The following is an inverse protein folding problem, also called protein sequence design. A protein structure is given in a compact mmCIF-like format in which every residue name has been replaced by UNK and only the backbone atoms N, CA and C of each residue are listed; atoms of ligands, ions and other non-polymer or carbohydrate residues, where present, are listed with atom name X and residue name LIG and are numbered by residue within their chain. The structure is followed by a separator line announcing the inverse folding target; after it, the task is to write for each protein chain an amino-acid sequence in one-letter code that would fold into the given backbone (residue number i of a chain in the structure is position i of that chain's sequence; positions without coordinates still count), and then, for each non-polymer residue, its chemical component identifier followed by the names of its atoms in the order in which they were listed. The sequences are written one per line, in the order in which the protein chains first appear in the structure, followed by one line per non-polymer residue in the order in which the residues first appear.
data_IF_049372819090
#
_entry.id   IF_049372819090
#
_cell.length_a   1.000
_cell.length_b   1.000
_cell.length_c   1.000
_cell.angle_alpha   90.00
_cell.angle_beta   90.00
_cell.angle_gamma   90.00
#
_symmetry.space_group_name_H-M   'P 1'
#
loop_
_entity.id
_entity.type
_entity.pdbx_description
1 polymer ?
#
# COMPACT_ATOMS: atom_id res chain seq x y z
N UNK A 1 2.56 2.58 -18.59
CA UNK A 1 2.47 3.18 -17.18
C UNK A 1 0.88 3.01 -16.33
N UNK A 2 1.37 2.64 -15.33
CA UNK A 2 -0.04 1.97 -14.28
C UNK A 2 -0.62 3.23 -13.60
N UNK A 3 0.71 4.13 -12.99
CA UNK A 3 -0.02 4.98 -12.15
C UNK A 3 1.27 6.47 -12.42
N UNK A 4 0.62 7.57 -13.02
CA UNK A 4 1.41 8.87 -13.00
C UNK A 4 1.07 9.73 -12.41
N UNK A 5 1.69 10.05 -11.26
CA UNK A 5 1.38 11.16 -10.23
C UNK A 5 2.31 12.79 -11.04
N UNK A 6 2.17 13.72 -10.87
CA UNK A 6 2.26 15.22 -11.98
C UNK A 6 2.17 15.96 -10.84
N UNK A 7 3.46 16.52 -10.18
CA UNK A 7 2.98 18.41 -9.72
C UNK A 7 2.13 17.64 -8.46
N UNK A 8 2.19 16.62 -7.59
CA UNK A 8 0.92 16.49 -6.61
C UNK A 8 1.27 17.35 -5.34
N UNK A 9 0.50 18.05 -4.83
CA UNK A 9 0.39 19.31 -3.98
C UNK A 9 -0.71 18.57 -3.21
N UNK A 10 -0.82 18.17 -1.59
CA UNK A 10 -1.74 18.03 -1.25
C UNK A 10 -1.95 18.76 0.41
N UNK A 11 -3.33 18.48 1.58
CA UNK A 11 -2.99 19.23 2.41
C UNK A 11 -3.54 18.39 2.97
N UNK A 12 -4.14 18.59 4.89
CA UNK A 12 -4.69 17.96 5.63
C UNK A 12 -4.97 19.37 6.93
N UNK A 13 -5.80 19.56 6.77
CA UNK A 13 -6.58 21.02 7.21
C UNK A 13 -6.14 21.72 6.52
N UNK A 14 -5.46 22.66 7.90
CA UNK A 14 -4.84 24.24 6.52
C UNK A 14 -2.82 23.85 6.70
N UNK A 15 -2.65 22.39 6.96
CA UNK A 15 -0.98 22.36 6.60
C UNK A 15 -0.63 21.36 5.42
N UNK A 16 -0.27 22.15 4.31
CA UNK A 16 0.39 21.77 3.76
C UNK A 16 1.75 20.64 3.86
N UNK A 17 1.52 19.34 3.29
CA UNK A 17 1.85 17.78 3.45
C UNK A 17 2.67 17.72 2.18
N UNK A 18 2.11 17.18 1.25
CA UNK A 18 2.39 16.91 0.02
C UNK A 18 3.22 18.17 -0.78
N UNK A 19 4.09 18.22 -1.51
CA UNK A 19 4.87 19.45 -2.43
C UNK A 19 5.38 19.01 -3.59
N UNK A 20 4.56 19.11 -4.40
CA UNK A 20 5.17 18.76 -5.81
C UNK A 20 6.05 17.58 -6.11
N UNK A 21 4.49 16.86 -5.73
CA UNK A 21 5.62 15.32 -5.72
C UNK A 21 4.94 14.92 -7.62
N UNK A 22 5.86 14.17 -7.70
CA UNK A 22 6.23 13.46 -9.10
C UNK A 22 6.85 11.79 -9.30
N UNK A 23 5.65 11.17 -9.66
CA UNK A 23 6.00 9.55 -8.99
C UNK A 23 5.47 8.80 -10.88
N UNK A 24 6.30 7.82 -10.54
CA UNK A 24 5.99 7.12 -12.10
C UNK A 24 6.17 5.37 -11.90
N UNK A 25 4.77 4.68 -11.80
CA UNK A 25 4.98 3.12 -11.92
C UNK A 25 4.29 2.44 -13.09
N UNK A 26 5.33 1.35 -13.41
CA UNK A 26 4.81 0.69 -14.27
C UNK A 26 4.23 -1.01 -13.72
N UNK A 27 3.53 -1.41 -14.64
CA UNK A 27 3.36 -2.51 -14.21
C UNK A 27 4.54 -3.76 -14.16
N UNK A 28 4.08 -4.37 -13.31
CA UNK A 28 5.49 -5.31 -12.58
C UNK A 28 6.60 -5.04 -11.73
N UNK A 29 6.58 -3.52 -11.88
CA UNK A 29 7.29 -2.79 -10.87
C UNK A 29 7.38 -2.89 -9.06
N UNK A 30 8.02 -3.08 -8.49
CA UNK A 30 7.90 -3.21 -7.29
C UNK A 30 8.70 -1.58 -6.34
N UNK A 31 8.17 -0.74 -6.32
CA UNK A 31 8.46 0.69 -5.63
C UNK A 31 7.96 0.59 -3.90
N UNK A 32 9.25 0.91 -3.64
CA UNK A 32 9.44 1.40 -2.08
C UNK A 32 9.40 2.58 -1.53
N UNK A 33 8.79 3.15 -0.36
CA UNK A 33 8.63 4.71 -0.31
C UNK A 33 8.86 4.77 1.61
N UNK A 34 10.61 5.42 1.10
CA UNK A 34 11.30 5.42 2.64
C UNK A 34 11.40 7.18 3.34
N UNK A 35 11.52 7.41 4.26
CA UNK A 35 11.74 8.52 5.17
C UNK A 35 11.53 8.87 6.18
N UNK A 36 12.11 9.73 6.51
CA UNK A 36 11.57 9.68 8.51
C UNK A 36 9.93 10.06 8.88
N UNK A 37 9.69 10.16 9.92
CA UNK A 37 8.46 9.90 10.34
C UNK A 37 7.86 11.45 10.21
N UNK A 38 6.75 11.11 9.49
CA UNK A 38 5.80 12.59 9.57
C UNK A 38 6.59 13.27 7.99
N UNK A 39 7.31 12.48 7.52
CA UNK A 39 8.22 13.04 5.79
C UNK A 39 6.89 13.40 4.80
N UNK A 40 5.55 12.48 5.21
CA UNK A 40 4.65 12.43 4.14
C UNK A 40 4.01 11.61 3.47
N UNK A 41 4.88 10.11 3.61
CA UNK A 41 4.52 8.79 3.55
C UNK A 41 3.12 8.07 3.36
N UNK A 42 2.72 7.97 4.28
CA UNK A 42 1.27 7.87 4.22
C UNK A 42 0.22 8.60 3.89
N UNK A 43 0.81 10.13 3.78
CA UNK A 43 -0.23 11.15 3.44
C UNK A 43 -0.01 10.85 1.34
N UNK A 44 1.05 10.28 0.87
CA UNK A 44 0.85 9.79 -0.50
C UNK A 44 0.22 9.23 -0.89
N UNK A 45 0.20 7.94 -0.19
CA UNK A 45 -0.78 6.55 -0.47
C UNK A 45 -2.13 6.56 -0.18
N UNK A 46 -2.64 7.91 0.80
CA UNK A 46 -3.35 8.15 1.09
C UNK A 46 -4.40 9.13 0.41
N UNK A 47 -3.68 9.93 -0.17
CA UNK A 47 -4.04 11.24 -1.36
C UNK A 47 -4.20 10.35 -2.64
N UNK A 48 -3.27 9.04 -3.08
CA UNK A 48 -3.83 8.23 -4.51
C UNK A 48 -4.90 7.47 -4.19
N UNK A 49 -5.31 7.08 -2.73
CA UNK A 49 -6.42 6.57 -2.96
C UNK A 49 -7.54 7.44 -2.59
N UNK A 50 -7.88 8.88 -3.01
CA UNK A 50 -8.85 9.46 -2.13
C UNK A 50 -9.33 9.87 -1.04
N UNK A 51 -8.51 9.54 0.29
CA UNK A 51 -9.17 9.64 1.46
C UNK A 51 -9.55 11.02 1.58
N UNK A 52 -10.72 11.15 2.28
CA UNK A 52 -10.83 12.42 2.47
C UNK A 52 -10.63 13.41 3.82
N UNK A 53 -9.92 12.61 3.91
CA UNK A 53 -8.96 13.79 5.38
C UNK A 53 -7.73 14.59 4.27
N UNK A 54 -7.60 13.96 3.33
CA UNK A 54 -6.63 14.71 2.50
C UNK A 54 -6.76 15.75 1.32
N UNK A 55 -6.46 17.32 1.14
CA UNK A 55 -7.41 17.81 -0.04
C UNK A 55 -6.02 17.66 -1.19
N UNK A 56 -6.65 17.38 -2.21
CA UNK A 56 -5.15 18.00 -3.47
C UNK A 56 -5.68 19.27 -3.96
N UNK A 57 -4.22 19.83 -3.64
CA UNK A 57 -4.27 21.60 -3.92
C UNK A 57 -3.82 22.12 -5.68
N UNK A 58 -2.80 21.19 -6.14
CA UNK A 58 -2.27 21.27 -7.47
C UNK A 58 -1.68 19.73 -7.35
N UNK A 59 -1.36 19.78 -8.68
CA UNK A 59 -1.36 18.77 -9.62
C UNK A 59 -2.24 17.44 -10.13
N UNK A 60 -2.29 16.60 -10.36
CA UNK A 60 -2.92 15.46 -10.82
C UNK A 60 -2.26 14.07 -10.84
N UNK A 61 -2.90 13.27 -10.73
CA UNK A 61 -3.41 12.09 -10.37
C UNK A 61 -3.73 10.90 -12.08
N UNK A 62 -3.00 10.27 -12.49
CA UNK A 62 -3.19 9.10 -13.75
C UNK A 62 -3.29 7.85 -13.32
N UNK A 63 -4.26 7.12 -13.48
CA UNK A 63 -4.42 5.00 -13.22
C UNK A 63 -4.44 4.86 -14.94
N UNK A 64 -4.03 4.44 -15.55
CA UNK A 64 -3.63 3.69 -16.58
C UNK A 64 -3.77 4.93 -17.96
N UNK A 65 -3.66 5.95 -18.08
CA UNK A 65 -3.82 7.22 -18.82
C UNK A 65 -4.55 8.25 -18.31
N UNK A 66 -6.19 7.17 -17.34
CA UNK A 66 -7.03 7.94 -17.26
C UNK A 66 -6.64 8.97 -16.05
N UNK A 67 -7.55 10.40 -16.02
CA UNK A 67 -7.46 11.24 -15.07
C UNK A 67 -8.44 10.60 -13.30
N UNK A 68 -7.80 10.61 -12.62
CA UNK A 68 -8.54 10.14 -11.67
C UNK A 68 -8.39 10.96 -10.34
N UNK A 69 -7.98 11.90 -10.28
CA UNK A 69 -7.66 13.04 -9.65
C UNK A 69 -9.00 13.45 -8.80
N UNK A 70 -9.93 13.48 -9.62
CA UNK A 70 -11.43 13.62 -8.61
C UNK A 70 -12.09 12.54 -8.10
N UNK A 71 -11.55 11.05 -8.72
CA UNK A 71 -12.51 9.81 -8.73
C UNK A 71 -12.26 9.78 -7.20
N UNK A 72 -13.94 9.34 -6.61
CA UNK A 72 -13.74 9.17 -5.05
C UNK A 72 -13.01 7.22 -4.70
N UNK A 73 -13.06 7.05 -3.54
CA UNK A 73 -12.15 6.44 -3.50
C UNK A 73 -12.66 4.32 -3.67
N UNK A 74 -13.60 5.01 -3.43
CA UNK A 74 -14.67 3.58 -4.29
C UNK A 74 -14.55 3.09 -5.79
N UNK A 75 -14.20 4.00 -6.37
CA UNK A 75 -14.41 4.09 -7.95
C UNK A 75 -12.94 4.08 -8.33
N UNK A 76 -11.31 4.12 -7.29
CA UNK A 76 -10.34 4.07 -8.03
C UNK A 76 -10.09 2.24 -7.41
N UNK A 77 -10.79 1.85 -6.19
CA UNK A 77 -11.01 0.93 -5.85
C UNK A 77 -11.58 -0.12 -6.68
N UNK A 78 -12.59 0.19 -7.51
CA UNK A 78 -13.18 -0.76 -8.57
C UNK A 78 -12.44 -0.61 -10.07
N UNK A 79 -11.93 -0.02 -9.79
CA UNK A 79 -10.44 0.44 -11.35
C UNK A 79 -9.16 -0.79 -10.90
N UNK A 80 -9.11 -1.17 -9.40
CA UNK A 80 -7.80 -1.80 -8.93
C UNK A 80 -7.15 -1.55 -8.77
N UNK A 81 -7.06 0.20 -7.56
CA UNK A 81 -6.29 0.26 -6.63
C UNK A 81 -6.77 -0.22 -5.90
N UNK A 82 -5.73 -0.94 -4.69
CA UNK A 82 -5.94 -0.94 -3.40
C UNK A 82 -5.06 -0.67 -2.33
N UNK A 83 -5.24 0.19 -1.19
CA UNK A 83 -4.70 0.15 -0.13
C UNK A 83 -4.73 -0.48 0.82
N UNK A 84 -3.84 -1.27 2.09
CA UNK A 84 -3.49 -1.80 3.38
C UNK A 84 -3.77 -0.28 4.43
N UNK A 85 -4.30 -0.37 5.32
CA UNK A 85 -4.72 0.46 6.59
C UNK A 85 -3.53 0.52 7.21
N UNK A 86 -2.91 1.41 7.46
CA UNK A 86 -1.94 1.23 8.98
C UNK A 86 -2.25 0.26 10.05
N UNK A 87 -3.92 0.79 10.39
CA UNK A 87 -4.88 0.71 11.92
C UNK A 87 -6.18 -0.11 11.12
N UNK A 88 -5.87 -0.72 10.64
CA UNK A 88 -7.54 -2.16 10.21
C UNK A 88 -8.59 -1.68 11.39
N UNK A 89 -9.88 -1.53 10.49
CA UNK A 89 -11.08 -0.94 11.21
C UNK A 89 -11.30 -2.44 11.56
N UNK A 90 -12.24 -2.25 12.85
CA UNK A 90 -12.93 -3.28 12.60
C UNK A 90 -14.53 -3.50 12.52
N UNK A 91 -15.34 -3.85 11.91
CA UNK A 91 -16.66 -4.46 11.14
C UNK A 91 -17.10 -5.28 11.73
N UNK A 92 -18.20 -5.13 12.91
CA UNK A 92 -19.00 -5.75 13.95
C UNK A 92 -20.07 -6.16 12.44
N UNK A 93 -21.00 -7.51 12.86
CA UNK A 93 -22.04 -7.77 12.05
C UNK A 93 -21.50 -8.09 10.54
N UNK A 94 -20.61 -8.32 9.81
CA UNK A 94 -20.16 -8.83 8.79
C UNK A 94 -18.90 -10.25 8.75
N UNK A 95 -19.25 -10.87 8.61
CA UNK A 95 -18.26 -12.12 8.56
C UNK A 95 -17.27 -11.93 7.64
N UNK A 96 -15.92 -12.34 7.69
CA UNK A 96 -14.57 -12.19 6.99
C UNK A 96 -15.31 -12.85 5.48
N UNK A 97 -15.69 -13.21 5.15
CA UNK A 97 -15.82 -14.39 4.09
C UNK A 97 -16.84 -13.17 3.27
N UNK A 98 -18.13 -13.30 3.91
CA UNK A 98 -18.58 -12.30 3.10
C UNK A 98 -18.23 -11.01 2.91
N UNK A 99 -17.55 -10.11 3.88
CA UNK A 99 -16.69 -8.87 3.46
C UNK A 99 -16.24 -8.72 2.20
N UNK A 100 -15.37 -9.94 2.30
CA UNK A 100 -14.46 -10.19 0.85
C UNK A 100 -15.26 -10.26 -0.55
N UNK A 101 -16.19 -11.24 -0.45
CA UNK A 101 -16.91 -11.73 -1.45
C UNK A 101 -17.83 -10.64 -1.84
N UNK A 102 -18.10 -9.84 -0.84
CA UNK A 102 -19.14 -8.86 -1.43
C UNK A 102 -18.02 -7.54 -2.17
N UNK A 103 -17.06 -7.21 -1.52
CA UNK A 103 -15.56 -6.67 -2.11
C UNK A 103 -15.35 -6.95 -3.60
N UNK A 104 -14.97 -8.07 -3.81
CA UNK A 104 -14.74 -9.05 -5.00
C UNK A 104 -15.82 -8.77 -6.31
N UNK A 105 -17.34 -9.03 -5.77
CA UNK A 105 -18.10 -8.92 -6.64
C UNK A 105 -18.40 -7.27 -6.99
N UNK A 106 -18.10 -6.28 -5.87
CA UNK A 106 -17.92 -4.70 -6.55
C UNK A 106 -16.71 -4.52 -7.39
N UNK A 107 -15.38 -5.34 -7.04
CA UNK A 107 -14.50 -4.78 -8.57
C UNK A 107 -15.02 -5.44 -9.21
N UNK A 108 -15.39 -6.63 -9.50
CA UNK A 108 -15.52 -7.52 -10.90
C UNK A 108 -16.53 -7.13 -11.56
N UNK A 109 -17.50 -5.94 -10.64
CA UNK A 109 -18.54 -5.61 -11.27
C UNK A 109 -19.99 -6.72 -11.66
N UNK A 110 -19.61 -7.94 -11.10
CA UNK A 110 -20.70 -8.61 -11.06
C UNK A 110 -20.47 -9.68 -9.77
N UNK A 111 -21.29 -11.11 -9.65
CA UNK A 111 -21.25 -11.33 -8.39
C UNK A 111 -20.60 -12.83 -8.50
N UNK A 112 -20.06 -12.96 -7.68
CA UNK A 112 -18.71 -14.33 -8.02
C UNK A 112 -19.77 -15.61 -7.42
N UNK A 113 -19.11 -16.79 -7.67
CA UNK A 113 -19.52 -18.18 -7.39
C UNK A 113 -19.34 -18.23 -6.01
N UNK A 114 -20.29 -18.67 -5.26
CA UNK A 114 -20.17 -18.89 -3.77
C UNK A 114 -18.89 -19.70 -3.63
N UNK A 115 -19.39 -20.78 -3.95
CA UNK A 115 -18.32 -22.42 -4.40
C UNK A 115 -16.77 -21.94 -4.40
N UNK A 116 -17.04 -21.28 -5.76
CA UNK A 116 -15.34 -20.78 -6.29
C UNK A 116 -14.75 -20.00 -5.27
N UNK A 117 -15.47 -18.81 -5.15
CA UNK A 117 -15.13 -18.15 -3.77
C UNK A 117 -14.57 -18.74 -2.82
N UNK A 118 -14.97 -19.73 -2.02
CA UNK A 118 -14.48 -20.39 -0.59
C UNK A 118 -13.58 -21.22 -0.99
N UNK A 119 -13.26 -21.77 -2.07
CA UNK A 119 -12.29 -22.72 -2.24
C UNK A 119 -11.06 -21.95 -2.66
N UNK A 120 -11.35 -20.58 -3.02
CA UNK A 120 -9.76 -19.55 -3.18
C UNK A 120 -9.73 -19.21 -1.86
N UNK A 121 -10.53 -18.56 -1.61
CA UNK A 121 -10.37 -18.06 -0.31
C UNK A 121 -9.85 -19.04 1.12
N UNK A 122 -10.37 -20.06 1.25
CA UNK A 122 -9.61 -21.28 1.94
C UNK A 122 -8.31 -21.40 1.82
N UNK A 123 -7.75 -21.77 0.47
CA UNK A 123 -6.63 -22.04 -0.38
C UNK A 123 -5.68 -20.90 0.26
N UNK A 124 -5.74 -19.06 0.00
CA UNK A 124 -5.48 -17.91 0.44
C UNK A 124 -5.06 -17.80 1.73
N UNK A 125 -5.95 -18.57 2.89
CA UNK A 125 -5.83 -18.38 4.17
C UNK A 125 -4.91 -19.21 4.82
N UNK A 126 -5.21 -20.80 4.17
CA UNK A 126 -3.88 -22.02 4.90
C UNK A 126 -2.78 -21.35 4.28
N UNK A 127 -2.33 -20.54 3.02
CA UNK A 127 -1.17 -19.75 2.72
C UNK A 127 -0.66 -19.04 3.61
N UNK A 128 -1.31 -18.19 4.61
CA UNK A 128 -1.52 -17.02 5.19
C UNK A 128 -1.32 -17.58 6.86
N UNK A 129 -1.51 -18.59 6.66
CA UNK A 129 -1.13 -19.89 8.22
C UNK A 129 -2.58 -19.08 9.19
N UNK A 130 -4.12 -18.86 8.71
CA UNK A 130 -4.93 -18.46 9.15
C UNK A 130 -5.95 -19.84 9.28
N UNK A 131 -6.82 -19.89 10.40
CA UNK A 131 -7.38 -20.87 10.86
C UNK A 131 -8.62 -20.75 10.15
N UNK A 132 -9.17 -21.61 9.80
CA UNK A 132 -10.22 -21.63 9.16
C UNK A 132 -11.74 -20.86 9.46
N UNK A 133 -11.92 -20.81 10.71
CA UNK A 133 -12.73 -20.56 12.04
C UNK A 133 -13.08 -18.62 11.51
N UNK A 134 -11.82 -17.99 10.83
CA UNK A 134 -11.67 -16.49 10.79
C UNK A 134 -12.58 -16.74 9.59
N UNK A 135 -13.07 -17.49 8.82
CA UNK A 135 -13.85 -16.87 7.89
C UNK A 135 -15.40 -16.12 8.17
N UNK A 136 -16.03 -16.88 9.30
CA UNK A 136 -17.02 -16.61 9.56
C UNK A 136 -16.85 -15.79 10.99
N UNK A 137 -15.92 -15.20 11.92
CA UNK A 137 -15.75 -14.33 12.23
C UNK A 137 -15.97 -13.18 11.72
N UNK A 138 -16.71 -11.77 12.82
CA UNK A 138 -16.67 -10.62 11.74
C UNK A 138 -15.41 -10.07 11.89
N UNK A 139 -15.73 -9.15 10.89
CA UNK A 139 -14.55 -8.81 9.89
C UNK A 139 -13.15 -7.73 11.06
N UNK A 140 -11.86 -8.18 11.21
CA UNK A 140 -10.94 -7.65 12.28
C UNK A 140 -11.50 -7.40 13.61
N UNK A 141 -12.82 -7.83 14.26
CA UNK A 141 -13.57 -7.92 15.42
C UNK A 141 -12.68 -9.16 16.14
N UNK A 142 -11.97 -8.11 17.63
CA UNK A 142 -11.40 -9.18 18.29
C UNK A 142 -9.94 -9.96 17.49
N UNK A 143 -9.32 -9.54 16.64
CA UNK A 143 -8.13 -9.69 16.11
C UNK A 143 -7.16 -9.09 16.62
N UNK A 144 -6.14 -9.50 16.74
CA UNK A 144 -4.49 -9.35 16.88
C UNK A 144 -4.34 -8.84 16.12
N UNK A 145 -2.94 -7.98 16.40
CA UNK A 145 -2.07 -6.89 15.69
C UNK A 145 -1.79 -7.94 13.91
N UNK A 146 -1.53 -8.74 14.27
CA UNK A 146 -1.29 -9.85 13.45
C UNK A 146 -2.13 -10.28 12.45
N UNK A 147 -3.52 -10.94 12.76
CA UNK A 147 -4.22 -11.65 12.48
C UNK A 147 -4.92 -10.77 11.52
N UNK A 148 -5.42 -9.07 11.68
CA UNK A 148 -5.67 -7.89 11.02
C UNK A 148 -5.11 -7.51 10.04
N UNK A 149 -3.34 -7.83 10.06
CA UNK A 149 -2.45 -7.28 9.06
C UNK A 149 -2.88 -8.78 7.75
N UNK A 150 -2.46 -9.65 8.51
CA UNK A 150 -2.96 -11.45 7.39
C UNK A 150 -4.35 -11.32 7.12
N UNK A 151 -5.13 -10.44 7.34
CA UNK A 151 -6.70 -10.54 6.89
C UNK A 151 -6.50 -9.38 5.66
N UNK A 152 -5.63 -8.61 6.17
CA UNK A 152 -5.72 -7.00 4.89
C UNK A 152 -4.57 -7.81 3.55
N UNK A 153 -3.87 -8.91 3.69
CA UNK A 153 -3.27 -9.58 2.87
C UNK A 153 -4.21 -10.62 1.87
N UNK A 154 -4.63 -10.84 3.06
CA UNK A 154 -5.97 -11.92 1.94
C UNK A 154 -6.50 -11.50 1.08
N UNK A 155 -7.31 -10.47 1.70
CA UNK A 155 -8.19 -9.09 0.87
C UNK A 155 -7.41 -8.84 -0.53
N UNK A 156 -6.09 -8.31 -0.12
CA UNK A 156 -5.35 -7.97 -1.26
C UNK A 156 -4.98 -9.18 -2.62
N UNK A 157 -4.98 -10.20 -1.84
CA UNK A 157 -4.68 -11.55 -2.95
C UNK A 157 -5.99 -12.24 -3.46
N UNK A 158 -7.28 -11.97 -3.00
CA UNK A 158 -8.56 -12.09 -3.34
C UNK A 158 -9.05 -10.94 -4.26
N UNK A 159 -8.69 -9.98 -4.14
CA UNK A 159 -9.40 -8.82 -4.80
C UNK A 159 -8.14 -8.81 -5.86
N UNK A 160 -6.89 -9.16 -5.89
CA UNK A 160 -6.26 -8.95 -6.87
C UNK A 160 -5.96 -7.73 -7.49
N UNK A 161 -5.62 -6.82 -7.03
CA UNK A 161 -5.51 -5.51 -7.74
C UNK A 161 -4.20 -5.03 -8.39
N UNK A 162 -4.71 -4.17 -9.77
CA UNK A 162 -3.70 -3.73 -10.06
C UNK A 162 -2.34 -3.45 -9.59
N UNK A 163 -2.87 -2.48 -8.72
CA UNK A 163 -2.09 -1.29 -7.79
C UNK A 163 -2.20 -1.41 -6.65
N UNK A 164 -1.20 -2.40 -5.53
CA UNK A 164 -1.78 -2.43 -4.16
C UNK A 164 -0.21 -1.36 -3.36
N UNK A 165 -1.25 -0.54 -2.70
CA UNK A 165 0.14 0.32 -1.70
C UNK A 165 -0.10 -0.04 -0.37
N UNK A 166 0.80 -0.80 0.34
CA UNK A 166 1.28 -1.38 1.69
C UNK A 166 1.51 -0.21 2.45
N UNK A 167 1.33 0.14 3.53
CA UNK A 167 1.15 1.14 4.39
C UNK A 167 1.61 0.49 5.53
N UNK A 168 2.76 0.49 6.46
CA UNK A 168 3.40 -0.37 7.35
C UNK A 168 3.02 -1.58 7.85
N UNK A 169 2.43 -2.64 6.96
CA UNK A 169 1.49 -3.70 7.03
C UNK A 169 2.29 -4.35 7.94
N UNK A 170 3.68 -4.22 8.57
CA UNK A 170 4.94 -4.67 9.05
C UNK A 170 5.07 -4.56 10.43
N UNK A 171 4.23 -3.62 10.93
CA UNK A 171 4.41 -2.33 12.05
C UNK A 171 3.31 -3.37 13.46
N UNK A 172 4.12 -3.97 14.33
CA UNK A 172 3.85 -4.78 15.71
C UNK A 172 3.29 -5.71 15.48
N UNK A 173 4.28 -6.10 14.28
CA UNK A 173 4.17 -7.50 14.34
C UNK A 173 5.74 -8.38 14.68
N UNK A 174 4.93 -9.94 15.43
CA UNK A 174 6.34 -10.91 15.62
C UNK A 174 6.87 -11.20 14.37
N UNK A 175 8.14 -11.96 14.28
CA UNK A 175 8.95 -12.33 13.50
C UNK A 175 8.41 -13.54 12.56
N UNK A 176 7.52 -14.48 13.06
CA UNK A 176 6.67 -15.03 12.17
C UNK A 176 5.71 -14.96 11.40
N UNK A 177 5.06 -13.53 12.07
CA UNK A 177 3.77 -13.13 11.45
C UNK A 177 4.33 -11.97 10.07
N UNK A 178 5.37 -11.47 10.41
CA UNK A 178 6.36 -10.69 9.56
C UNK A 178 6.63 -11.45 8.03
N UNK A 179 7.15 -12.76 8.48
CA UNK A 179 7.94 -13.74 7.65
C UNK A 179 6.63 -13.71 6.65
N UNK A 180 5.47 -14.31 7.34
CA UNK A 180 3.64 -15.00 6.58
C UNK A 180 3.31 -14.21 5.89
N UNK A 181 3.44 -12.34 6.54
CA UNK A 181 2.80 -10.87 5.54
C UNK A 181 3.71 -11.34 4.32
N UNK A 182 4.89 -11.29 4.82
CA UNK A 182 6.61 -11.03 3.49
C UNK A 182 6.48 -12.07 1.92
N UNK A 183 6.06 -13.18 2.83
CA UNK A 183 5.57 -14.34 1.94
C UNK A 183 4.32 -14.12 1.42
N UNK A 184 2.93 -13.51 1.49
CA UNK A 184 2.04 -13.30 1.03
C UNK A 184 2.11 -12.27 0.36
N UNK A 185 2.60 -10.90 0.47
CA UNK A 185 3.10 -10.16 -0.57
C UNK A 185 3.75 -10.46 -2.13
N UNK A 186 5.26 -11.37 -1.66
CA UNK A 186 5.53 -11.91 -2.57
C UNK A 186 5.13 -12.99 -3.37
N UNK A 187 3.92 -13.72 -3.12
CA UNK A 187 3.00 -14.87 -3.72
C UNK A 187 1.83 -13.52 -4.66
N UNK A 188 1.89 -12.28 -4.40
CA UNK A 188 0.54 -11.10 -5.11
C UNK A 188 1.45 -10.89 -6.11
N UNK A 189 2.97 -10.91 -6.10
CA UNK A 189 3.75 -9.77 -7.22
C UNK A 189 3.87 -10.56 -8.52
N UNK A 190 3.61 -9.99 -9.55
CA UNK A 190 3.43 -10.72 -11.11
C UNK A 190 3.62 -9.76 -11.51
N UNK A 191 3.71 -9.92 -13.36
CA UNK A 191 4.30 -9.27 -14.00
C UNK A 191 3.11 -8.03 -14.41
N UNK A 192 1.89 -8.33 -14.18
CA UNK A 192 0.44 -7.65 -14.61
C UNK A 192 0.33 -6.60 -13.41
N UNK A 193 0.77 -6.49 -12.24
CA UNK A 193 0.10 -5.41 -10.59
C UNK A 193 1.49 -4.99 -10.40
N UNK A 194 1.12 -3.90 -9.70
CA UNK A 194 2.60 -3.01 -9.46
C UNK A 194 2.04 -3.14 -8.00
N UNK A 195 2.95 -3.17 -7.20
CA UNK A 195 3.59 -2.70 -5.35
C UNK A 195 4.03 -1.51 -4.69
N UNK A 196 3.31 -0.60 -4.10
CA UNK A 196 3.71 0.04 -3.70
C UNK A 196 4.10 0.03 -2.22
N UNK A 197 5.28 -0.06 -1.51
CA UNK A 197 5.24 -0.30 -0.04
C UNK A 197 6.11 0.77 1.30
N UNK A 198 5.39 1.01 1.67
CA UNK A 198 6.54 1.96 3.02
C UNK A 198 6.82 0.98 4.53
N UNK A 199 8.20 0.34 4.29
CA UNK A 199 8.00 -0.49 5.67
C UNK A 199 9.80 -0.14 6.12
N UNK A 200 9.90 -0.16 7.40
CA UNK A 200 11.23 0.30 7.83
C UNK A 200 11.28 -1.57 7.87
N UNK A 201 11.10 -2.55 7.85
CA UNK A 201 11.31 -4.11 7.99
C UNK A 201 11.96 -4.58 7.23
N UNK A 202 13.44 -4.89 7.27
CA UNK A 202 14.19 -5.51 6.43
C UNK A 202 13.56 -6.56 5.52
N UNK A 203 12.87 -7.49 6.00
CA UNK A 203 12.64 -8.94 6.03
C UNK A 203 11.62 -9.07 4.62
N UNK A 204 10.91 -7.69 4.81
CA UNK A 204 10.39 -7.31 3.77
C UNK A 204 10.75 -7.56 2.93
N UNK A 205 11.53 -6.07 3.04
CA UNK A 205 12.12 -5.85 1.80
C UNK A 205 13.17 -6.65 0.86
N UNK A 206 13.89 -7.57 1.82
CA UNK A 206 14.62 -8.70 1.16
C UNK A 206 13.72 -9.80 0.18
N UNK A 207 12.34 -10.00 1.27
CA UNK A 207 11.38 -10.66 -0.18
C UNK A 207 11.06 -10.45 -1.52
N UNK A 208 10.84 -9.16 -0.99
CA UNK A 208 9.96 -8.55 -2.29
C UNK A 208 10.99 -7.40 -2.86
N UNK A 209 12.40 -7.56 -3.37
CA UNK A 209 13.33 -6.70 -4.05
C UNK A 209 12.93 -5.84 -4.81
N UNK A 210 12.53 -4.34 -4.38
CA UNK A 210 12.43 -3.21 -4.86
C UNK A 210 13.37 -3.11 -6.01
N UNK A 211 12.01 -2.56 -7.42
CA UNK A 211 12.85 -2.07 -8.86
C UNK A 211 13.20 -0.51 -8.26
N UNK A 212 12.48 0.25 -7.43
CA UNK A 212 12.76 1.48 -7.04
C UNK A 212 12.59 2.15 -5.82
N UNK A 213 13.59 3.12 -5.17
CA UNK A 213 13.11 3.26 -3.98
C UNK A 213 12.99 4.70 -3.78
N UNK A 214 12.20 5.37 -3.37
CA UNK A 214 11.98 6.43 -3.16
C UNK A 214 12.27 7.08 -1.85
N UNK A 215 12.66 8.28 -1.61
CA UNK A 215 13.13 9.02 -0.06
C UNK A 215 11.98 10.19 -0.11
N UNK A 216 11.13 10.53 0.66
CA UNK A 216 10.24 11.40 0.95
C UNK A 216 10.80 11.82 1.84
N UNK A 217 11.31 13.25 1.99
CA UNK A 217 11.44 14.52 2.98
C UNK A 217 10.62 15.89 2.98
N UNK A 218 9.79 16.31 4.19
CA UNK A 218 9.23 17.25 3.89
C UNK A 218 8.58 17.50 2.96
N UNK A 219 7.44 16.31 2.32
CA UNK A 219 6.67 16.12 1.69
C UNK A 219 6.78 16.09 0.52
N UNK A 220 8.38 16.11 -0.33
CA UNK A 220 8.66 16.17 -1.43
C UNK A 220 9.53 14.93 -1.48
N UNK A 221 10.03 13.93 -3.08
CA UNK A 221 10.92 13.01 -3.41
C UNK A 221 11.98 13.50 -3.64
N UNK A 222 12.65 13.47 -2.77
CA UNK A 222 14.30 14.17 -2.77
C UNK A 222 15.39 12.81 -3.37
N UNK A 223 15.06 11.79 -3.19
CA UNK A 223 15.94 11.04 -3.49
C UNK A 223 15.43 9.94 -4.27
N UNK A 224 16.40 9.43 -5.61
CA UNK A 224 15.88 7.59 -6.12
C UNK A 224 16.57 7.19 -6.18
N UNK A 225 16.69 5.92 -6.04
CA UNK A 225 17.58 4.72 -6.79
C UNK A 225 17.10 3.38 -6.46
N UNK A 226 17.87 2.40 -6.19
CA UNK A 226 17.55 0.97 -6.29
C UNK A 226 17.79 0.50 -4.82
N UNK A 227 17.72 -0.99 -4.62
CA UNK A 227 18.13 -1.27 -3.43
C UNK A 227 19.35 -0.93 -2.86
N UNK A 228 20.40 -0.78 -3.30
CA UNK A 228 21.29 0.11 -2.66
C UNK A 228 21.12 1.24 -1.83
N UNK A 229 20.36 1.89 -2.50
CA UNK A 229 19.69 2.82 -1.57
C UNK A 229 19.17 2.77 -0.29
N UNK A 230 18.33 1.63 0.11
CA UNK A 230 18.09 1.01 1.42
C UNK A 230 19.70 0.59 2.05
N UNK A 231 19.98 -0.08 1.49
CA UNK A 231 20.99 -0.31 2.65
C UNK A 231 21.97 0.78 3.04
N UNK A 232 22.18 1.78 2.23
CA UNK A 232 23.03 3.13 2.71
C UNK A 232 22.50 3.63 3.84
N UNK A 233 20.82 3.93 3.30
CA UNK A 233 20.08 4.77 4.67
C UNK A 233 19.97 3.84 6.02
N UNK A 234 20.00 2.85 5.63
CA UNK A 234 20.12 1.51 7.34
C UNK A 234 21.72 1.85 8.22
N UNK A 235 22.72 1.71 7.23
CA UNK A 235 24.47 2.16 7.58
C UNK A 235 24.21 3.59 8.40
N UNK A 236 23.62 4.63 6.96
CA UNK A 236 24.02 5.50 7.59
C UNK A 236 23.11 6.95 8.06
N UNK A 237 21.76 6.28 8.09
CA UNK A 237 20.45 7.22 8.32
C UNK A 237 19.88 7.79 6.89
N UNK A 238 19.02 9.28 7.44
CA UNK A 238 18.96 10.02 6.43
C UNK A 238 19.51 11.04 6.50
N UNK A 239 20.92 11.57 7.29
CA UNK A 239 21.76 12.54 7.52
C UNK A 239 22.44 13.35 6.19
N UNK A 240 23.05 12.62 5.32
CA UNK A 240 23.77 12.85 4.28
C UNK A 240 22.91 13.16 3.35
N UNK A 241 21.35 12.68 3.07
CA UNK A 241 20.86 13.09 1.98
C UNK A 241 20.14 14.17 2.28
N UNK A 242 19.67 15.29 3.73
CA UNK A 242 19.26 16.44 4.12
C UNK A 242 20.65 17.17 3.92
N UNK A 243 22.19 16.83 3.76
CA UNK A 243 22.84 17.73 3.46
C UNK A 243 22.70 17.73 1.91
N UNK A 244 22.67 17.15 1.18
CA UNK A 244 22.67 17.36 -0.33
C UNK A 244 21.77 18.06 -0.83
N UNK A 245 20.31 17.99 -0.21
CA UNK A 245 19.27 18.81 -0.14
C UNK A 245 19.16 20.36 0.04
N UNK A 246 20.13 20.22 1.69
CA UNK A 246 20.02 21.66 1.70
C UNK A 246 21.03 22.54 0.68
N UNK A 247 22.46 21.80 0.57
CA UNK A 247 23.36 22.57 -0.60
C UNK A 247 22.83 22.53 -2.03
N UNK A 248 22.02 21.54 -2.58
CA UNK A 248 21.41 21.95 -3.83
C UNK A 248 19.85 23.17 -3.61
N UNK A 249 19.44 23.63 -2.52
CA UNK A 249 18.33 24.56 -2.01
C UNK A 249 18.99 26.25 -1.83
N UNK A 250 20.35 25.89 -1.38
CA UNK A 250 21.15 27.26 -1.23
C UNK A 250 22.39 28.26 -2.40
N UNK A 251 21.75 27.68 -3.47
CA UNK A 251 22.68 28.14 -4.65
C UNK A 251 21.88 28.98 -5.43
#
# INVERSE_FOLDING_TARGET
MLLEIKDLSAKVGEKDILKNVNLVIKKGETHVIMGPNGSGKSTLVNTIMSNPKYEITSGKIFFEGEDVTEMAADERARRGIFMSFQSPIEVPGISVENFIRTSKSAVDGKPVSVLKFNMDLSKKMRDLQMKAEYAGRYMNYGFSGGEKKKTEILQMQVLNPKLAMLDETDSGLDVDAVRIVSEGIKNFKNDDNALVIITHHKEIIHNVIPDYVHVIMDGRIVKEGDFSLIQRIEEEGYGWIRDEVNSSNGN
#
